data_IF_078640313195
#
_entry.id   IF_078640313195
#
_cell.length_a   1.000
_cell.length_b   1.000
_cell.length_c   1.000
_cell.angle_alpha   90.00
_cell.angle_beta   90.00
_cell.angle_gamma   90.00
#
_symmetry.space_group_name_H-M   'P 1'
#
loop_
_entity.id
_entity.type
_entity.pdbx_description
1 polymer ?
#
# COMPACT_ATOMS: atom_id res chain seq x y z
N UNK A 1 -49.11 -56.34 44.07
CA UNK A 1 -48.11 -54.97 44.04
C UNK A 1 -48.08 -54.43 42.91
N UNK A 2 -48.77 -53.30 43.06
CA UNK A 2 -48.43 -52.12 41.53
C UNK A 2 -47.25 -52.03 40.64
N UNK A 3 -46.32 -52.63 40.19
CA UNK A 3 -45.26 -51.43 39.82
C UNK A 3 -45.39 -50.39 38.81
N UNK A 4 -44.89 -49.66 39.70
CA UNK A 4 -45.26 -48.18 38.79
C UNK A 4 -43.82 -48.26 37.77
N UNK A 5 -44.42 -48.48 36.59
CA UNK A 5 -43.78 -48.22 35.00
C UNK A 5 -43.59 -46.67 35.15
N UNK A 6 -41.96 -46.16 35.42
CA UNK A 6 -41.20 -45.01 35.39
C UNK A 6 -41.38 -44.81 33.52
N UNK A 7 -42.44 -44.23 33.37
CA UNK A 7 -41.77 -43.42 32.13
C UNK A 7 -41.22 -42.61 32.08
N UNK A 8 -39.76 -42.91 31.69
CA UNK A 8 -38.70 -42.13 30.69
C UNK A 8 -39.36 -41.14 29.87
N UNK A 9 -39.55 -40.35 30.06
CA UNK A 9 -39.82 -38.77 28.97
C UNK A 9 -39.07 -39.17 28.03
N UNK A 10 -39.12 -39.68 26.24
CA UNK A 10 -38.53 -39.30 25.44
C UNK A 10 -38.29 -37.93 25.26
N UNK A 11 -36.90 -37.21 25.56
CA UNK A 11 -36.52 -36.20 25.04
C UNK A 11 -36.46 -36.27 23.37
N UNK A 12 -37.78 -36.05 22.83
CA UNK A 12 -37.30 -35.84 20.98
C UNK A 12 -36.24 -34.42 21.01
N UNK A 13 -35.02 -34.83 20.48
CA UNK A 13 -34.73 -33.67 20.11
C UNK A 13 -34.83 -33.58 18.24
N UNK A 14 -35.16 -32.02 18.25
CA UNK A 14 -36.01 -31.58 16.97
C UNK A 14 -34.12 -31.06 16.62
N UNK A 15 -33.25 -31.55 16.35
CA UNK A 15 -32.31 -31.27 15.04
C UNK A 15 -32.41 -31.19 14.18
N UNK A 16 -32.10 -29.90 13.47
CA UNK A 16 -32.35 -29.30 12.12
C UNK A 16 -31.65 -30.64 11.14
N UNK A 17 -31.96 -31.20 9.71
CA UNK A 17 -31.90 -31.61 8.63
C UNK A 17 -30.49 -30.53 8.03
N UNK A 18 -29.53 -30.83 7.62
CA UNK A 18 -28.17 -29.95 6.85
C UNK A 18 -29.05 -29.07 5.57
N UNK A 19 -29.26 -27.65 6.11
CA UNK A 19 -29.51 -27.12 4.74
C UNK A 19 -29.08 -27.05 3.60
N UNK A 20 -27.96 -27.83 3.15
CA UNK A 20 -26.86 -28.00 1.72
C UNK A 20 -27.89 -29.43 0.99
N UNK A 21 -27.37 -30.46 1.69
CA UNK A 21 -27.87 -31.45 1.36
C UNK A 21 -28.92 -32.46 2.00
N UNK A 22 -29.76 -32.02 2.69
CA UNK A 22 -31.04 -32.51 3.38
C UNK A 22 -30.44 -33.53 4.59
N UNK A 23 -29.65 -33.80 4.88
CA UNK A 23 -29.03 -35.31 5.66
C UNK A 23 -29.80 -34.66 7.09
N UNK A 24 -29.88 -35.89 7.58
CA UNK A 24 -30.13 -35.42 9.10
C UNK A 24 -28.81 -35.81 10.22
N UNK A 25 -29.05 -34.45 11.05
CA UNK A 25 -28.06 -34.14 11.77
C UNK A 25 -27.23 -35.40 12.94
N UNK A 26 -27.81 -36.76 12.62
CA UNK A 26 -27.32 -37.90 12.78
C UNK A 26 -26.02 -38.38 11.94
N UNK A 27 -26.69 -37.89 10.74
CA UNK A 27 -25.06 -37.91 9.45
C UNK A 27 -24.01 -37.28 9.39
N UNK A 28 -23.84 -36.15 10.45
CA UNK A 28 -22.80 -35.07 10.99
C UNK A 28 -22.05 -34.88 9.60
N UNK A 29 -22.70 -34.37 8.17
CA UNK A 29 -21.87 -34.23 7.21
C UNK A 29 -21.24 -32.51 7.38
N UNK A 30 -20.37 -32.50 6.31
CA UNK A 30 -19.40 -30.88 6.81
C UNK A 30 -20.23 -29.97 5.44
N UNK A 31 -20.82 -30.44 5.06
CA UNK A 31 -21.74 -29.43 3.88
C UNK A 31 -22.02 -27.83 4.50
N UNK A 32 -22.31 -27.69 5.32
CA UNK A 32 -22.73 -26.13 6.24
C UNK A 32 -21.40 -25.35 6.45
N UNK A 33 -20.47 -26.20 7.01
CA UNK A 33 -19.20 -25.56 7.42
C UNK A 33 -18.11 -25.33 6.06
N UNK A 34 -18.34 -26.27 5.24
CA UNK A 34 -17.97 -25.50 4.20
C UNK A 34 -18.05 -24.67 3.77
N UNK A 35 -19.39 -24.61 3.40
CA UNK A 35 -19.92 -23.59 2.97
C UNK A 35 -19.95 -22.09 3.57
N UNK A 36 -19.86 -22.12 4.80
CA UNK A 36 -19.38 -20.94 5.78
C UNK A 36 -17.98 -20.86 5.86
N UNK A 37 -17.07 -21.89 5.17
CA UNK A 37 -15.81 -21.03 4.88
C UNK A 37 -15.37 -20.34 3.92
N UNK A 38 -16.06 -20.77 3.19
CA UNK A 38 -16.24 -20.52 1.68
C UNK A 38 -16.70 -19.27 1.73
N UNK A 39 -18.21 -18.73 2.12
CA UNK A 39 -18.46 -17.60 2.74
C UNK A 39 -17.32 -16.44 3.35
N UNK A 40 -16.84 -17.05 4.13
CA UNK A 40 -15.74 -16.37 5.10
C UNK A 40 -14.64 -15.85 3.86
N UNK A 41 -14.14 -16.40 3.28
CA UNK A 41 -12.69 -16.50 1.88
C UNK A 41 -13.75 -15.09 1.32
N UNK A 42 -14.63 -15.59 0.99
CA UNK A 42 -15.50 -14.57 -0.08
C UNK A 42 -15.63 -13.21 0.09
N UNK A 43 -15.50 -13.23 1.90
CA UNK A 43 -16.00 -11.63 2.45
C UNK A 43 -14.34 -11.07 2.85
N UNK A 44 -14.03 -12.20 3.12
CA UNK A 44 -12.26 -11.40 3.27
C UNK A 44 -11.51 -11.07 1.93
N UNK A 45 -11.56 -11.59 1.03
CA UNK A 45 -11.34 -10.84 -0.45
C UNK A 45 -11.79 -9.65 -0.83
N UNK A 46 -12.95 -9.30 -0.50
CA UNK A 46 -14.21 -8.35 -1.04
C UNK A 46 -13.63 -7.00 0.23
N UNK A 47 -13.10 -7.39 1.33
CA UNK A 47 -12.93 -6.69 2.54
C UNK A 47 -11.64 -6.18 2.16
N UNK A 48 -10.46 -7.00 2.18
CA UNK A 48 -9.38 -6.43 2.16
C UNK A 48 -8.54 -6.07 0.97
N UNK A 49 -9.70 -6.42 -0.37
CA UNK A 49 -8.83 -5.95 -1.89
C UNK A 49 -9.29 -4.33 -1.76
N UNK A 50 -10.47 -3.92 -1.21
CA UNK A 50 -10.52 -2.67 -1.01
C UNK A 50 -8.83 -1.71 -0.54
N UNK A 51 -8.78 -2.31 0.60
CA UNK A 51 -8.19 -2.36 1.78
C UNK A 51 -6.37 -1.87 1.37
N UNK A 52 -6.07 -2.89 0.44
CA UNK A 52 -4.63 -3.20 -0.41
C UNK A 52 -4.92 -2.00 -1.55
N UNK A 53 -5.67 -1.68 -2.03
CA UNK A 53 -5.74 -0.68 -2.85
C UNK A 53 -5.67 0.75 -2.66
N UNK A 54 -6.59 0.89 -1.37
CA UNK A 54 -6.28 2.15 -0.40
C UNK A 54 -4.71 2.59 -0.59
N UNK A 55 -4.10 1.63 0.45
CA UNK A 55 -2.86 1.49 1.00
C UNK A 55 -1.82 2.02 -0.02
N UNK A 56 -2.27 1.21 -0.95
CA UNK A 56 -1.05 1.01 -2.33
C UNK A 56 -1.35 2.87 -3.31
N UNK A 57 -2.36 3.02 -3.14
CA UNK A 57 -2.60 4.05 -3.77
C UNK A 57 -1.76 5.31 -2.91
N UNK A 58 -1.91 4.99 -1.57
CA UNK A 58 -1.49 6.51 -0.80
C UNK A 58 -0.11 6.42 -0.77
N UNK A 59 0.78 5.45 -0.52
CA UNK A 59 2.41 4.24 -0.65
C UNK A 59 2.79 5.40 -1.48
N UNK A 60 1.95 4.44 -3.03
CA UNK A 60 2.72 5.32 -4.10
C UNK A 60 2.99 6.84 -4.62
N UNK A 61 1.63 7.39 -3.93
CA UNK A 61 1.51 9.16 -3.80
C UNK A 61 2.76 9.74 -3.41
N UNK A 62 2.75 9.35 -1.90
CA UNK A 62 3.57 9.60 -0.64
C UNK A 62 5.14 9.57 -1.03
N UNK A 63 5.14 8.08 -1.60
CA UNK A 63 7.07 7.85 -1.99
C UNK A 63 7.04 8.80 -3.18
N UNK A 64 6.48 9.14 -4.22
CA UNK A 64 6.79 9.98 -5.54
C UNK A 64 6.92 11.17 -4.93
N UNK A 65 6.11 11.70 -4.22
CA UNK A 65 6.06 13.32 -4.14
C UNK A 65 7.34 13.45 -3.26
N UNK A 66 7.96 12.33 -2.07
CA UNK A 66 9.00 12.41 -1.38
C UNK A 66 10.50 12.02 -2.70
N UNK A 67 10.31 11.35 -3.21
CA UNK A 67 11.26 11.76 -4.08
C UNK A 67 11.67 12.49 -5.01
N UNK A 68 10.10 12.91 -6.02
CA UNK A 68 10.38 14.68 -6.26
C UNK A 68 10.56 15.80 -5.72
N UNK A 69 10.41 16.08 -4.56
CA UNK A 69 11.57 17.25 -3.79
C UNK A 69 12.48 16.77 -3.33
N UNK A 70 13.26 15.50 -3.14
CA UNK A 70 14.27 15.53 -2.89
C UNK A 70 15.58 15.61 -4.21
N UNK A 71 14.92 15.10 -5.60
CA UNK A 71 15.72 15.25 -6.59
C UNK A 71 15.70 16.63 -7.24
N UNK A 72 14.06 17.68 -6.52
CA UNK A 72 14.03 18.93 -7.04
C UNK A 72 14.73 19.87 -6.54
N UNK A 73 15.23 19.48 -4.73
CA UNK A 73 16.00 20.05 -3.91
C UNK A 73 17.95 20.27 -4.93
N UNK A 74 18.20 18.85 -5.29
CA UNK A 74 19.20 18.43 -5.99
C UNK A 74 19.68 19.33 -7.11
N UNK A 75 18.54 19.16 -7.95
CA UNK A 75 18.63 20.17 -9.12
C UNK A 75 18.18 21.67 -8.93
N UNK A 76 18.21 22.41 -8.12
CA UNK A 76 18.31 23.29 -7.86
C UNK A 76 19.60 23.60 -7.32
N UNK A 77 20.45 23.25 -6.97
CA UNK A 77 21.43 23.09 -5.89
C UNK A 77 22.41 22.97 -7.70
N UNK A 78 22.35 22.15 -8.18
CA UNK A 78 23.34 21.92 -9.50
C UNK A 78 23.16 22.55 -10.56
N UNK A 79 22.03 23.45 -10.73
CA UNK A 79 21.68 24.46 -11.45
C UNK A 79 22.26 26.16 -10.82
N UNK A 80 22.56 26.28 -9.89
CA UNK A 80 22.75 27.41 -9.15
C UNK A 80 24.70 26.98 -9.19
N UNK A 81 25.61 26.19 -9.17
CA UNK A 81 26.08 26.03 -9.64
C UNK A 81 26.65 25.70 -10.61
N UNK A 82 25.69 25.57 -12.01
CA UNK A 82 26.20 26.04 -13.35
C UNK A 82 25.83 27.32 -13.39
N UNK A 83 25.65 28.11 -13.29
CA UNK A 83 25.02 29.59 -13.36
C UNK A 83 26.06 30.28 -12.77
N UNK A 84 26.99 29.72 -11.84
CA UNK A 84 28.07 30.36 -11.53
C UNK A 84 29.18 29.82 -12.44
N UNK A 85 29.15 28.59 -12.58
CA UNK A 85 30.28 28.31 -13.49
C UNK A 85 30.36 28.35 -15.04
N UNK A 86 28.97 29.41 -15.68
CA UNK A 86 28.93 29.98 -16.79
C UNK A 86 29.36 31.55 -16.60
N UNK A 87 28.98 32.03 -15.76
CA UNK A 87 29.53 33.55 -15.35
C UNK A 87 31.10 33.17 -14.90
N UNK A 88 31.15 32.70 -14.40
CA UNK A 88 33.26 32.44 -14.60
C UNK A 88 33.83 32.59 -15.71
N UNK A 89 32.95 31.62 -16.87
CA UNK A 89 33.51 31.39 -17.92
C UNK A 89 33.49 32.44 -19.08
N UNK A 90 32.49 33.28 -18.63
CA UNK A 90 32.13 34.02 -19.01
C UNK A 90 33.20 35.83 -18.51
N UNK A 91 33.28 35.87 -17.57
CA UNK A 91 34.23 36.61 -17.10
C UNK A 91 35.71 36.59 -17.48
N UNK A 92 36.09 35.28 -17.37
CA UNK A 92 37.48 35.13 -18.00
C UNK A 92 37.70 35.00 -19.45
N UNK A 93 36.78 34.83 -19.81
CA UNK A 93 36.81 35.07 -21.59
C UNK A 93 36.26 36.43 -21.63
N UNK A 94 35.82 37.65 -21.13
CA UNK A 94 36.07 39.13 -21.29
C UNK A 94 37.36 39.66 -21.00
N UNK A 95 38.11 38.92 -19.90
CA UNK A 95 38.88 39.93 -19.31
C UNK A 95 40.30 39.62 -19.99
N UNK A 96 40.35 38.07 -20.92
CA UNK A 96 41.55 38.09 -21.40
C UNK A 96 41.36 37.82 -22.88
N UNK A 97 40.12 37.91 -23.54
CA UNK A 97 39.64 38.00 -24.58
C UNK A 97 39.20 39.10 -25.31
N UNK A 98 38.31 40.01 -24.31
CA UNK A 98 37.33 40.95 -24.76
C UNK A 98 36.43 40.28 -25.42
N UNK A 99 35.83 39.49 -25.88
CA UNK A 99 35.05 38.78 -26.18
C UNK A 99 33.94 37.91 -25.41
N UNK A 100 33.31 37.36 -25.93
CA UNK A 100 32.34 36.25 -25.68
C UNK A 100 32.98 34.93 -25.12
N UNK A 101 32.75 33.63 -23.65
CA UNK A 101 33.00 32.45 -24.33
C UNK A 101 33.00 31.90 -25.48
N UNK A 102 33.47 31.12 -25.82
CA UNK A 102 33.39 30.14 -27.44
C UNK A 102 31.99 29.37 -26.82
N UNK A 103 31.36 29.32 -28.15
CA UNK A 103 30.53 28.41 -28.18
C UNK A 103 30.12 27.20 -27.51
N UNK A 104 31.59 26.24 -27.74
CA UNK A 104 31.71 24.92 -27.71
C UNK A 104 32.35 25.17 -26.08
N UNK A 105 32.87 25.91 -25.16
CA UNK A 105 32.64 25.74 -23.87
C UNK A 105 31.00 25.95 -23.15
N UNK A 106 30.59 26.74 -23.53
CA UNK A 106 29.08 26.94 -23.62
C UNK A 106 27.91 25.40 -23.41
N UNK A 107 28.23 24.86 -24.11
CA UNK A 107 27.80 23.34 -24.96
C UNK A 107 28.41 22.46 -24.49
N UNK A 108 29.82 22.26 -23.56
CA UNK A 108 30.31 21.63 -22.54
C UNK A 108 29.98 21.82 -21.31
N UNK A 109 29.38 22.83 -20.84
CA UNK A 109 28.82 23.03 -19.60
C UNK A 109 27.52 22.94 -19.66
N UNK A 110 26.53 23.04 -20.68
CA UNK A 110 25.22 22.82 -20.42
C UNK A 110 25.01 21.12 -20.59
N UNK A 111 25.94 20.25 -21.39
CA UNK A 111 25.85 19.15 -21.57
C UNK A 111 26.52 18.29 -19.98
N UNK A 112 27.55 19.12 -19.44
CA UNK A 112 27.64 18.59 -17.97
C UNK A 112 26.65 18.46 -17.04
N UNK A 113 25.64 19.91 -16.99
CA UNK A 113 25.00 20.08 -15.89
C UNK A 113 23.78 19.18 -16.49
N UNK A 114 23.44 18.21 -17.99
CA UNK A 114 21.83 17.26 -18.05
C UNK A 114 22.72 16.24 -17.66
N UNK A 115 23.88 15.69 -17.98
CA UNK A 115 24.93 14.97 -17.17
C UNK A 115 24.34 14.51 -15.08
N UNK A 116 24.78 15.46 -14.43
CA UNK A 116 24.67 15.78 -13.30
C UNK A 116 23.04 15.39 -13.27
N UNK A 117 22.54 15.79 -14.19
CA UNK A 117 20.75 15.93 -13.29
C UNK A 117 20.10 14.74 -14.02
N UNK A 118 20.79 14.19 -14.60
CA UNK A 118 20.51 12.66 -14.67
C UNK A 118 21.08 11.55 -13.93
N UNK A 119 21.81 11.85 -13.49
CA UNK A 119 22.53 11.07 -12.28
C UNK A 119 22.16 11.05 -10.89
N UNK A 120 21.55 12.68 -10.81
CA UNK A 120 20.36 12.84 -9.51
C UNK A 120 19.26 12.50 -9.96
N UNK A 121 18.94 12.37 -10.74
CA UNK A 121 17.30 11.23 -11.09
C UNK A 121 17.48 9.89 -11.14
N UNK A 122 18.54 9.45 -11.32
CA UNK A 122 18.97 7.55 -11.45
C UNK A 122 19.27 7.65 -9.72
N UNK A 123 19.90 8.86 -8.93
CA UNK A 123 20.31 8.00 -7.86
C UNK A 123 18.69 8.48 -6.56
N UNK A 124 17.95 9.03 -6.77
CA UNK A 124 16.75 9.42 -6.32
C UNK A 124 16.05 8.20 -6.87
N UNK A 125 15.72 7.62 -8.08
CA UNK A 125 14.54 6.77 -8.63
C UNK A 125 15.65 5.19 -7.74
N UNK A 126 16.71 4.76 -7.32
CA UNK A 126 17.37 3.92 -6.67
C UNK A 126 16.75 3.81 -5.62
N UNK A 127 16.18 4.88 -4.41
CA UNK A 127 15.69 4.55 -3.04
C UNK A 127 14.31 4.04 -2.97
N UNK A 128 13.56 4.03 -4.07
CA UNK A 128 12.56 3.70 -3.76
C UNK A 128 12.00 2.81 -3.13
N UNK A 129 13.06 1.67 -2.95
CA UNK A 129 12.86 0.33 -2.09
C UNK A 129 12.78 0.76 -0.39
N UNK A 130 13.49 1.72 -0.23
CA UNK A 130 13.38 2.26 1.44
C UNK A 130 12.37 2.99 1.82
N UNK A 131 11.97 4.29 0.52
CA UNK A 131 11.17 5.14 0.57
C UNK A 131 9.53 4.05 0.85
N UNK A 132 9.40 3.20 -0.34
CA UNK A 132 8.20 2.26 0.03
C UNK A 132 7.96 1.57 1.16
N UNK A 133 9.22 0.95 2.02
CA UNK A 133 9.16 0.31 3.21
C UNK A 133 9.14 1.74 4.57
N UNK A 134 9.36 2.48 4.65
CA UNK A 134 9.05 3.35 5.36
C UNK A 134 7.80 3.93 5.05
N UNK A 135 7.06 3.90 3.99
CA UNK A 135 5.55 4.45 3.77
C UNK A 135 4.73 3.65 3.97
N UNK A 136 5.26 2.12 3.57
CA UNK A 136 4.11 0.86 4.20
C UNK A 136 4.52 0.80 5.81
N UNK A 137 5.44 1.56 6.38
CA UNK A 137 5.50 1.43 8.08
C UNK A 137 4.53 2.28 8.57
N UNK A 138 4.16 3.54 8.25
CA UNK A 138 3.47 4.01 8.31
C UNK A 138 1.67 3.93 8.23
N UNK A 139 1.75 2.78 7.82
CA UNK A 139 0.02 2.21 7.71
C UNK A 139 -0.42 1.46 8.93
N UNK A 140 -1.73 2.24 9.53
CA UNK A 140 -1.78 1.41 10.73
C UNK A 140 -3.69 1.13 10.32
N UNK A 141 -3.56 0.04 11.10
CA UNK A 141 -4.94 -0.53 10.83
C UNK A 141 -5.70 -0.73 12.34
N UNK A 142 -7.14 -0.22 12.22
CA UNK A 142 -7.80 -0.34 13.35
C UNK A 142 -8.89 -1.15 12.86
N UNK A 143 -9.32 -1.97 13.80
CA UNK A 143 -10.02 -3.21 13.99
C UNK A 143 -11.22 -2.55 15.08
N UNK A 144 -12.84 -2.83 14.73
CA UNK A 144 -13.29 -1.98 14.97
C UNK A 144 -13.30 -2.96 16.78
N UNK A 145 -12.97 -2.15 18.09
CA UNK A 145 -13.67 -2.96 18.93
C UNK A 145 -15.25 -3.80 19.45
N UNK A 146 -14.92 -4.70 20.19
CA UNK A 146 -16.67 -5.73 20.26
C UNK A 146 -17.12 -4.63 20.58
N UNK A 147 -18.65 -4.18 19.93
CA UNK A 147 -19.24 -3.37 19.69
C UNK A 147 -20.08 -4.33 20.43
N UNK A 148 -20.70 -4.61 21.47
CA UNK A 148 -21.81 -5.77 22.04
C UNK A 148 -23.02 -5.41 20.95
N UNK A 149 -23.42 -6.45 20.61
CA UNK A 149 -24.57 -6.53 19.59
C UNK A 149 -25.61 -6.00 20.47
N UNK A 150 -26.68 -4.93 20.12
CA UNK A 150 -27.72 -5.30 21.01
C UNK A 150 -28.56 -6.61 20.84
N UNK A 151 -29.14 -6.26 22.10
CA UNK A 151 -29.78 -7.33 22.95
C UNK A 151 -31.33 -7.97 21.94
N UNK A 152 -31.22 -7.51 20.74
CA UNK A 152 -32.58 -7.72 20.38
C UNK A 152 -32.93 -8.79 19.01
N UNK A 153 -32.25 -9.36 19.34
CA UNK A 153 -32.73 -10.93 18.38
C UNK A 153 -33.46 -12.27 19.55
N UNK A 154 -34.07 -12.03 20.04
CA UNK A 154 -35.19 -13.38 20.97
C UNK A 154 -36.33 -13.04 20.31
N UNK A 155 -36.71 -14.10 19.08
CA UNK A 155 -38.02 -14.21 18.33
C UNK A 155 -38.14 -15.93 18.85
#
# INVERSE_FOLDING_TARGET
MYTREKHRKSFIRMDPDCAICHAPATHSCDCEAKGLEAAVQQAELRMMESVYTEIRTWVRAHAQDYILEYFRLLTERRKAAHTDHVEQLTASAYHYYHSPPHPGQLQAAQAALKRGIDEDWQSSVQRYPEVLEYFFGLVEMNLPQKTTLPSKIRH
#
